data_IF_001190449698
#
_entry.id   IF_001190449698
#
_cell.length_a   1.000
_cell.length_b   1.000
_cell.length_c   1.000
_cell.angle_alpha   90.00
_cell.angle_beta   90.00
_cell.angle_gamma   90.00
#
_symmetry.space_group_name_H-M   'P 1'
#
loop_
_entity.id
_entity.type
_entity.pdbx_description
1 polymer ?
#
# COMPACT_ATOMS: atom_id res chain seq x y z
N UNK A 1 0.22 -1.73 -25.92
CA UNK A 1 0.33 -1.32 -24.51
C UNK A 1 -0.47 -0.35 -23.97
N UNK A 2 -0.63 0.76 -24.72
CA UNK A 2 -1.64 2.18 -24.00
C UNK A 2 -3.03 1.91 -24.64
N UNK A 3 -3.83 2.50 -23.15
CA UNK A 3 -5.36 2.44 -23.41
C UNK A 3 -5.59 3.81 -24.55
N UNK A 4 -6.34 2.98 -25.58
CA UNK A 4 -6.76 4.66 -26.30
C UNK A 4 -8.00 5.26 -25.74
N UNK A 5 -8.68 5.06 -24.21
CA UNK A 5 -9.57 5.74 -24.01
C UNK A 5 -9.01 6.48 -22.31
N UNK A 6 -7.64 6.11 -22.18
CA UNK A 6 -7.42 7.02 -21.14
C UNK A 6 -7.31 6.87 -19.53
N UNK A 7 -7.92 5.47 -19.83
CA UNK A 7 -7.98 4.80 -18.68
C UNK A 7 -8.06 3.32 -18.25
N UNK A 8 -7.59 3.36 -16.98
CA UNK A 8 -6.81 1.89 -16.37
C UNK A 8 -7.89 0.56 -15.81
N UNK A 9 -8.13 -0.33 -16.90
CA UNK A 9 -9.92 -0.90 -16.59
C UNK A 9 -9.25 -2.54 -16.27
N UNK A 10 -8.11 -2.68 -15.57
CA UNK A 10 -7.48 -3.96 -15.38
C UNK A 10 -8.93 -4.35 -14.83
N UNK A 11 -9.08 -5.72 -15.00
CA UNK A 11 -10.07 -7.24 -15.15
C UNK A 11 -11.40 -6.45 -15.63
N UNK A 12 -11.63 -5.81 -16.38
CA UNK A 12 -12.84 -5.79 -16.77
C UNK A 12 -13.02 -5.81 -18.31
N UNK A 13 -13.99 -6.09 -18.95
CA UNK A 13 -13.94 -7.27 -20.10
C UNK A 13 -13.49 -6.02 -21.32
N UNK A 14 -13.76 -4.56 -20.96
CA UNK A 14 -13.23 -3.64 -21.88
C UNK A 14 -11.65 -3.02 -21.56
N UNK A 15 -10.95 -3.43 -20.99
CA UNK A 15 -9.83 -3.36 -20.52
C UNK A 15 -9.11 -3.71 -22.09
N UNK A 16 -8.15 -2.49 -22.47
CA UNK A 16 -7.11 -2.21 -23.61
C UNK A 16 -5.59 -1.86 -23.59
N UNK A 17 -5.40 -1.99 -22.54
CA UNK A 17 -3.66 -1.20 -22.43
C UNK A 17 -3.96 -0.14 -20.90
N UNK A 18 -2.63 0.10 -20.62
CA UNK A 18 -2.52 0.74 -19.69
C UNK A 18 -2.74 2.49 -20.21
N UNK A 19 -2.16 3.55 -19.13
CA UNK A 19 -2.21 4.86 -19.36
C UNK A 19 -1.04 4.92 -18.20
N UNK A 20 0.09 6.17 -19.07
CA UNK A 20 0.97 6.71 -18.19
C UNK A 20 0.76 7.22 -17.16
N UNK A 21 1.68 7.49 -15.95
CA UNK A 21 1.55 8.46 -14.95
C UNK A 21 2.95 8.93 -14.85
N UNK A 22 2.98 10.32 -14.19
CA UNK A 22 4.34 10.89 -13.29
C UNK A 22 3.98 10.37 -11.74
N UNK A 23 5.38 10.28 -11.50
CA UNK A 23 5.06 9.82 -9.37
C UNK A 23 6.05 10.60 -9.36
N UNK A 24 6.43 10.86 -7.86
CA UNK A 24 7.81 10.54 -7.24
C UNK A 24 7.09 10.29 -5.19
N UNK A 25 7.76 9.21 -5.41
CA UNK A 25 7.36 8.62 -3.82
C UNK A 25 8.79 8.24 -3.60
N UNK A 26 8.58 8.59 -2.43
CA UNK A 26 10.06 8.00 -1.02
C UNK A 26 9.58 6.98 -0.02
N UNK A 27 10.06 5.68 0.03
CA UNK A 27 9.38 5.35 1.61
C UNK A 27 11.03 5.08 2.23
N UNK A 28 11.04 5.11 3.47
CA UNK A 28 11.95 5.09 4.32
C UNK A 28 11.63 3.76 5.56
N UNK A 29 13.05 3.15 4.99
CA UNK A 29 13.01 1.72 5.77
C UNK A 29 14.29 1.98 7.03
N UNK A 30 13.73 1.33 7.89
CA UNK A 30 14.87 0.94 8.93
C UNK A 30 14.07 -0.30 9.69
N UNK A 31 15.34 -0.69 10.61
CA UNK A 31 14.94 -1.80 11.94
C UNK A 31 13.69 -1.71 12.47
N UNK A 32 12.66 -2.17 13.10
CA UNK A 32 11.69 -2.14 13.50
C UNK A 32 12.00 -1.28 14.86
N UNK A 33 12.65 -2.08 15.46
CA UNK A 33 14.10 -1.96 16.90
C UNK A 33 14.28 -0.40 16.74
N UNK A 34 14.70 -0.07 15.75
CA UNK A 34 14.71 1.38 15.45
C UNK A 34 13.81 2.68 15.25
N UNK A 35 12.82 2.03 15.04
CA UNK A 35 11.35 2.93 14.17
C UNK A 35 10.81 3.62 15.61
N UNK A 36 10.72 4.83 15.17
CA UNK A 36 9.71 5.71 15.99
C UNK A 36 8.37 5.40 15.93
N UNK A 37 8.05 5.30 14.50
CA UNK A 37 6.88 5.17 13.95
C UNK A 37 6.90 4.19 12.75
N UNK A 38 5.95 3.01 12.50
CA UNK A 38 6.35 2.05 12.10
C UNK A 38 4.62 1.92 11.74
N UNK A 39 4.40 1.94 10.13
CA UNK A 39 2.87 1.97 9.52
C UNK A 39 2.85 0.23 9.17
N UNK A 40 3.97 -0.39 8.48
CA UNK A 40 3.95 -1.88 8.29
C UNK A 40 4.90 -2.47 8.78
N UNK A 41 5.37 -3.52 8.86
CA UNK A 41 6.51 -4.44 8.72
C UNK A 41 6.68 -5.51 7.33
N UNK A 42 7.76 -5.03 6.52
CA UNK A 42 8.21 -5.70 5.76
C UNK A 42 8.92 -7.12 5.62
N UNK A 43 7.86 -8.14 5.91
CA UNK A 43 8.08 -9.78 6.30
C UNK A 43 8.89 -10.17 5.60
N UNK A 44 8.92 -10.21 3.71
CA UNK A 44 9.94 -10.66 3.37
C UNK A 44 9.62 -9.58 1.68
N UNK A 45 10.70 -10.07 1.01
CA UNK A 45 10.59 -9.62 -0.48
C UNK A 45 11.34 -10.48 -1.19
N UNK A 46 11.01 -10.42 -2.28
CA UNK A 46 11.76 -11.35 -3.47
C UNK A 46 11.73 -11.06 -5.19
N UNK A 47 12.66 -11.51 -5.71
CA UNK A 47 12.45 -11.11 -7.25
C UNK A 47 12.79 -12.75 -7.68
N UNK A 48 12.39 -12.61 -8.55
CA UNK A 48 12.97 -13.55 -10.25
C UNK A 48 12.67 -13.30 -11.93
N UNK A 49 12.55 -14.21 -12.58
CA UNK A 49 12.74 -13.96 -14.08
C UNK A 49 11.91 -14.02 -14.79
N UNK A 50 11.06 -14.28 -15.74
CA UNK A 50 10.43 -15.47 -16.33
C UNK A 50 11.07 -16.61 -17.47
N UNK A 51 12.44 -15.59 -17.64
CA UNK A 51 13.02 -16.91 -18.69
C UNK A 51 12.90 -16.47 -20.02
N UNK A 52 13.10 -17.74 -20.20
CA UNK A 52 12.61 -18.03 -22.09
C UNK A 52 11.38 -18.49 -22.34
N UNK A 53 10.52 -17.67 -23.25
CA UNK A 53 9.56 -17.95 -23.76
C UNK A 53 9.15 -17.92 -24.54
N UNK A 54 8.37 -18.90 -25.33
CA UNK A 54 7.83 -18.94 -27.31
C UNK A 54 7.07 -17.89 -27.43
N UNK A 55 6.23 -17.17 -27.17
CA UNK A 55 5.86 -16.27 -27.58
C UNK A 55 6.44 -14.96 -27.60
N UNK A 56 7.32 -14.27 -26.88
CA UNK A 56 7.94 -12.73 -26.58
C UNK A 56 8.45 -12.97 -25.28
N UNK A 57 9.81 -12.02 -25.50
CA UNK A 57 10.07 -11.37 -23.93
C UNK A 57 9.22 -10.28 -23.05
N UNK A 58 8.04 -10.18 -23.46
CA UNK A 58 7.07 -9.06 -22.94
C UNK A 58 5.57 -10.03 -22.48
N UNK A 59 5.89 -11.19 -22.96
CA UNK A 59 4.42 -11.82 -22.79
C UNK A 59 4.42 -12.84 -21.29
N UNK A 60 3.64 -12.83 -20.21
CA UNK A 60 3.90 -12.92 -18.66
C UNK A 60 3.84 -14.37 -18.74
N UNK A 61 4.98 -14.78 -17.77
CA UNK A 61 4.75 -16.47 -17.09
C UNK A 61 4.06 -16.73 -15.78
N UNK A 62 3.19 -17.24 -15.96
CA UNK A 62 2.35 -17.64 -14.65
C UNK A 62 2.67 -18.48 -13.77
N UNK A 63 3.81 -19.86 -14.44
CA UNK A 63 4.63 -20.21 -13.96
C UNK A 63 5.63 -19.71 -12.52
N UNK A 64 6.19 -18.57 -13.52
CA UNK A 64 7.42 -17.82 -12.74
C UNK A 64 6.50 -17.02 -11.85
N UNK A 65 5.71 -16.42 -12.03
CA UNK A 65 5.14 -15.32 -10.88
C UNK A 65 4.30 -16.32 -9.97
N UNK A 66 4.10 -17.49 -10.49
CA UNK A 66 3.46 -18.65 -9.23
C UNK A 66 4.40 -19.26 -8.44
N UNK A 67 5.50 -19.63 -8.98
CA UNK A 67 7.02 -19.63 -8.48
C UNK A 67 6.99 -18.65 -7.34
N UNK A 68 7.35 -18.02 -7.80
CA UNK A 68 8.46 -16.26 -6.75
C UNK A 68 7.20 -16.37 -5.77
N UNK A 69 5.52 -16.43 -5.50
CA UNK A 69 4.89 -15.89 -4.62
C UNK A 69 5.20 -17.93 -3.52
N UNK A 70 5.08 -18.28 -4.30
CA UNK A 70 5.66 -19.56 -3.37
C UNK A 70 6.26 -19.85 -2.51
N UNK A 71 7.43 -19.40 -3.25
CA UNK A 71 8.86 -19.54 -2.51
C UNK A 71 9.05 -18.38 -1.19
N UNK A 72 8.31 -17.41 -1.47
CA UNK A 72 8.00 -16.71 -0.28
C UNK A 72 7.13 -16.77 0.70
N UNK A 73 6.22 -17.74 0.37
CA UNK A 73 5.48 -18.08 2.02
C UNK A 73 5.82 -19.26 2.12
N UNK A 74 6.48 -20.32 1.64
CA UNK A 74 7.40 -21.54 1.76
C UNK A 74 8.61 -20.89 3.00
N UNK A 75 9.31 -20.12 2.36
CA UNK A 75 10.55 -19.23 3.14
C UNK A 75 10.03 -18.66 5.05
N UNK A 76 8.83 -18.37 4.11
CA UNK A 76 8.61 -17.67 5.85
C UNK A 76 7.25 -17.79 6.84
N UNK A 77 6.94 -19.75 5.81
CA UNK A 77 5.82 -20.30 6.56
C UNK A 77 4.92 -19.83 7.02
N UNK A 78 4.64 -18.56 6.42
CA UNK A 78 2.92 -17.91 6.29
C UNK A 78 2.21 -19.17 5.61
N UNK A 79 0.92 -19.23 5.66
CA UNK A 79 -0.25 -19.60 5.13
C UNK A 79 -0.64 -19.01 3.63
N UNK A 80 -0.68 -19.09 2.55
CA UNK A 80 -1.52 -17.92 1.47
C UNK A 80 -2.92 -17.40 2.44
N UNK A 81 -3.20 -18.77 2.36
CA UNK A 81 -4.74 -18.29 3.33
C UNK A 81 -4.94 -17.43 4.49
N UNK A 82 -4.06 -17.11 4.93
CA UNK A 82 -3.47 -15.60 5.76
C UNK A 82 -3.38 -14.81 5.34
N UNK A 83 -3.31 -14.58 3.98
CA UNK A 83 -3.42 -13.04 3.60
C UNK A 83 -4.70 -13.08 2.60
N UNK A 84 -5.49 -11.60 3.35
CA UNK A 84 -6.75 -11.10 3.22
C UNK A 84 -6.85 -10.49 1.67
N UNK A 85 -6.02 -9.66 1.23
CA UNK A 85 -5.46 -9.20 0.23
C UNK A 85 -4.83 -8.87 -0.30
N UNK A 86 -4.31 -8.89 -1.73
CA UNK A 86 -3.60 -8.73 -2.74
C UNK A 86 -3.55 -7.46 -3.27
N UNK A 87 -2.16 -6.75 -3.49
CA UNK A 87 -2.47 -5.69 -4.19
C UNK A 87 -1.33 -6.37 -6.10
N UNK A 88 -2.64 -6.28 -6.42
CA UNK A 88 -1.67 -7.38 -8.03
C UNK A 88 -1.22 -5.97 -8.80
N UNK A 89 -0.22 -6.48 -9.67
CA UNK A 89 0.56 -5.81 -10.61
C UNK A 89 -0.46 -4.97 -11.45
N UNK A 90 -1.61 -6.09 -12.37
CA UNK A 90 -2.48 -5.48 -13.07
C UNK A 90 -2.05 -4.48 -13.94
N UNK A 91 -2.02 -6.02 -15.27
CA UNK A 91 -0.78 -5.34 -16.89
C UNK A 91 -2.06 -4.50 -17.69
N UNK A 92 -3.18 -4.36 -17.61
CA UNK A 92 -4.30 -3.64 -18.11
C UNK A 92 -4.43 -4.63 -19.60
N UNK A 93 -4.34 -5.57 -19.77
CA UNK A 93 -4.19 -5.88 -21.10
C UNK A 93 -4.80 -7.70 -20.47
N UNK A 94 -5.57 -8.41 -21.74
CA UNK A 94 -6.63 -9.10 -21.87
C UNK A 94 -5.77 -10.56 -21.19
N UNK A 95 -4.49 -10.77 -21.70
CA UNK A 95 -3.59 -11.65 -21.55
C UNK A 95 -3.10 -11.80 -20.17
N UNK A 96 -1.96 -10.12 -19.58
CA UNK A 96 -1.44 -9.84 -18.48
C UNK A 96 -2.20 -10.72 -17.34
N UNK A 97 -3.91 -9.73 -17.03
CA UNK A 97 -4.34 -9.93 -16.05
C UNK A 97 -4.79 -11.28 -15.48
N UNK A 98 -5.11 -11.76 -17.00
CA UNK A 98 -5.31 -13.61 -16.73
C UNK A 98 -4.47 -14.43 -16.39
N UNK A 99 -3.37 -14.32 -16.57
CA UNK A 99 -1.73 -14.54 -16.59
C UNK A 99 -1.69 -14.68 -14.92
N UNK A 100 -1.71 -13.17 -14.45
CA UNK A 100 -1.50 -13.16 -12.84
C UNK A 100 -2.21 -13.52 -12.13
N UNK A 101 -4.00 -13.62 -12.76
CA UNK A 101 -4.98 -13.70 -11.97
C UNK A 101 -4.72 -15.48 -11.04
N UNK A 102 -4.19 -15.95 -12.91
CA UNK A 102 -4.59 -17.52 -12.59
C UNK A 102 -3.15 -18.02 -11.91
N UNK A 103 -2.01 -17.25 -11.42
CA UNK A 103 -0.95 -17.63 -11.16
C UNK A 103 -1.43 -17.29 -8.78
N UNK A 104 -1.77 -16.01 -8.87
CA UNK A 104 -2.77 -15.68 -7.70
C UNK A 104 -3.25 -17.15 -6.96
N UNK A 105 -4.42 -17.22 -7.99
CA UNK A 105 -5.41 -18.44 -7.84
C UNK A 105 -4.79 -19.64 -7.02
N UNK A 106 -3.86 -20.24 -7.82
CA UNK A 106 -3.16 -21.42 -7.63
C UNK A 106 -2.84 -21.59 -6.75
N UNK A 107 -2.09 -20.45 -5.93
CA UNK A 107 -1.62 -20.40 -4.42
C UNK A 107 -2.43 -20.03 -3.37
N UNK A 108 -3.27 -18.83 -3.55
CA UNK A 108 -4.06 -18.13 -2.24
C UNK A 108 -4.96 -18.87 -2.36
N UNK A 109 -6.19 -19.60 -3.07
CA UNK A 109 -7.77 -19.71 -3.34
C UNK A 109 -7.52 -21.24 -2.74
N UNK A 110 -6.53 -22.10 -2.94
CA UNK A 110 -6.83 -23.76 -2.80
C UNK A 110 -6.82 -23.52 -0.98
N UNK A 111 -8.34 -23.63 -0.76
CA UNK A 111 -8.72 -24.40 0.99
C UNK A 111 -9.24 -23.14 1.25
N UNK A 112 -9.49 -22.20 0.52
CA UNK A 112 -9.52 -20.82 1.20
C UNK A 112 -11.34 -20.84 1.27
N UNK A 113 -12.17 -20.42 2.25
CA UNK A 113 -13.29 -20.56 2.65
C UNK A 113 -14.30 -19.18 1.97
N UNK A 114 -13.63 -18.31 2.11
CA UNK A 114 -13.77 -16.83 1.81
C UNK A 114 -12.97 -16.20 0.96
N UNK A 115 -13.33 -15.39 -0.58
CA UNK A 115 -13.15 -14.75 -1.54
C UNK A 115 -12.06 -14.26 -1.10
N UNK A 116 -10.54 -14.31 -2.35
CA UNK A 116 -9.60 -13.22 -1.63
C UNK A 116 -9.44 -11.90 -2.51
N UNK A 117 -9.45 -10.63 -1.41
CA UNK A 117 -9.68 -9.50 -2.03
C UNK A 117 -8.65 -9.32 -2.87
N UNK A 118 -8.88 -8.86 -4.24
CA UNK A 118 -7.61 -8.16 -5.16
C UNK A 118 -8.49 -6.93 -5.30
N UNK A 119 -7.01 -5.68 -5.83
CA UNK A 119 -7.37 -4.57 -6.06
C UNK A 119 -5.58 -3.84 -6.86
N UNK A 120 -5.64 -2.81 -7.32
CA UNK A 120 -4.74 -2.14 -8.06
C UNK A 120 -5.16 -0.74 -7.69
N UNK A 121 -3.68 0.01 -8.28
CA UNK A 121 -3.89 1.33 -7.54
C UNK A 121 -3.93 2.21 -9.16
N UNK A 122 -3.51 1.04 -9.77
CA UNK A 122 -3.59 2.04 -11.47
C UNK A 122 -4.74 2.67 -12.33
N UNK A 123 -5.77 1.65 -11.91
CA UNK A 123 -7.27 2.09 -12.07
C UNK A 123 -7.66 3.92 -11.26
N UNK A 124 -6.78 4.06 -10.43
CA UNK A 124 -7.09 5.32 -9.70
C UNK A 124 -5.85 6.68 -10.02
N UNK A 125 -4.42 6.27 -10.27
CA UNK A 125 -3.65 7.10 -10.54
C UNK A 125 -2.42 6.65 -11.78
N UNK A 126 -3.51 5.78 -12.50
CA UNK A 126 -2.70 4.95 -13.97
C UNK A 126 -1.29 4.68 -13.79
N UNK A 127 -0.79 4.52 -14.50
CA UNK A 127 0.46 3.21 -14.48
C UNK A 127 1.46 4.21 -14.33
N UNK A 128 2.03 4.63 -13.06
CA UNK A 128 3.47 5.00 -13.08
C UNK A 128 4.77 4.80 -13.18
N UNK A 129 5.00 3.39 -14.37
CA UNK A 129 6.07 3.02 -14.27
C UNK A 129 6.93 2.16 -13.75
N UNK A 130 8.05 2.43 -13.01
CA UNK A 130 8.74 1.72 -12.37
C UNK A 130 8.63 2.55 -11.28
N UNK A 131 7.92 3.33 -10.71
CA UNK A 131 6.82 3.62 -9.58
C UNK A 131 6.21 2.95 -8.63
N UNK A 132 5.77 2.42 -10.03
CA UNK A 132 4.13 1.69 -10.04
C UNK A 132 4.21 0.48 -8.48
N UNK A 133 5.70 -0.16 -8.27
CA UNK A 133 5.44 -0.85 -7.16
C UNK A 133 5.52 0.30 -5.51
N UNK A 134 6.22 1.20 -5.47
CA UNK A 134 5.92 2.19 -4.32
C UNK A 134 4.46 2.82 -4.04
N UNK A 135 3.85 2.94 -5.30
CA UNK A 135 2.71 3.68 -5.12
C UNK A 135 2.06 2.56 -4.51
N UNK A 136 2.12 1.05 -5.04
CA UNK A 136 1.10 0.17 -4.49
C UNK A 136 1.40 -0.13 -2.72
N UNK A 137 2.48 -0.07 -2.50
CA UNK A 137 2.79 0.48 -1.27
C UNK A 137 2.29 0.92 -0.28
N UNK A 138 2.34 2.36 -1.01
CA UNK A 138 1.48 3.80 -0.50
C UNK A 138 0.19 3.40 -0.47
N UNK A 139 -0.74 2.68 -1.29
CA UNK A 139 -1.64 2.15 -1.23
C UNK A 139 -2.21 1.43 -0.15
N UNK A 140 -1.25 0.58 -0.16
CA UNK A 140 -1.30 -0.72 1.19
C UNK A 140 -1.36 -0.08 2.24
N UNK A 141 -0.64 1.38 2.70
CA UNK A 141 -0.42 1.99 4.23
C UNK A 141 -1.31 2.35 4.23
N UNK A 142 -2.05 2.66 3.68
CA UNK A 142 -3.32 3.93 3.81
C UNK A 142 -4.36 2.79 4.09
N UNK A 143 -4.43 1.39 3.42
CA UNK A 143 -5.34 0.15 3.82
C UNK A 143 -5.39 -0.04 5.54
N UNK A 144 -3.54 -0.52 5.49
CA UNK A 144 -3.63 -0.51 6.80
C UNK A 144 -3.92 0.17 7.75
N UNK A 145 -3.82 1.35 7.76
CA UNK A 145 -3.78 2.80 8.65
C UNK A 145 -5.49 2.85 8.79
N UNK A 146 -5.78 2.73 7.95
CA UNK A 146 -7.58 3.08 7.91
C UNK A 146 -8.20 1.80 8.15
N UNK A 147 -8.03 0.46 8.37
CA UNK A 147 -8.67 -0.41 8.29
C UNK A 147 -10.07 -0.32 6.76
N UNK A 148 -9.38 0.01 5.80
CA UNK A 148 -10.52 0.04 4.37
C UNK A 148 -10.06 -0.08 3.27
N UNK A 149 -9.60 -1.10 1.93
CA UNK A 149 -9.74 -1.36 1.33
C UNK A 149 -10.64 0.19 0.15
N UNK A 150 -9.70 0.60 -0.38
CA UNK A 150 -10.12 1.86 -1.23
C UNK A 150 -10.55 0.96 -2.50
N UNK A 151 -11.55 1.25 -3.32
CA UNK A 151 -12.06 0.90 -4.10
C UNK A 151 -11.29 0.98 -5.90
N UNK A 152 -11.30 0.02 -6.34
CA UNK A 152 -10.96 0.02 -8.05
C UNK A 152 -11.62 0.70 -8.84
N UNK A 153 -11.44 1.98 -9.46
CA UNK A 153 -12.27 2.92 -10.33
C UNK A 153 -12.11 1.79 -11.63
N UNK A 154 -12.93 1.58 -12.69
CA UNK A 154 -13.48 1.07 -13.93
C UNK A 154 -13.90 -0.33 -13.94
N UNK A 155 -14.34 -0.96 -12.71
CA UNK A 155 -14.28 -1.96 -12.81
C UNK A 155 -15.82 -2.78 -12.65
N UNK A 156 -16.60 -2.80 -14.50
CA UNK A 156 -18.31 -2.90 -14.59
C UNK A 156 -18.83 -4.21 -14.55
N UNK A 157 -17.77 -4.95 -15.29
CA UNK A 157 -18.02 -6.28 -16.11
C UNK A 157 -16.62 -7.25 -16.21
N UNK A 158 -16.86 -8.57 -15.15
CA UNK A 158 -15.70 -8.94 -15.08
C UNK A 158 -15.01 -9.72 -16.48
N UNK A 159 -14.06 -9.64 -16.69
CA UNK A 159 -13.14 -10.33 -18.00
C UNK A 159 -13.61 -11.45 -17.67
N UNK A 160 -14.38 -12.58 -18.93
CA UNK A 160 -15.01 -13.55 -18.80
C UNK A 160 -13.55 -14.65 -18.91
N UNK A 161 -12.59 -14.28 -19.34
CA UNK A 161 -11.51 -14.86 -19.78
C UNK A 161 -10.70 -15.78 -18.36
N UNK A 162 -11.59 -14.90 -17.11
CA UNK A 162 -10.49 -14.93 -15.87
C UNK A 162 -11.79 -15.79 -14.78
N UNK A 163 -11.90 -17.13 -15.15
CA UNK A 163 -12.84 -17.94 -14.23
C UNK A 163 -12.60 -17.66 -12.76
N UNK A 164 -12.29 -17.53 -11.97
CA UNK A 164 -11.71 -17.17 -10.25
C UNK A 164 -12.42 -16.22 -10.29
N UNK A 165 -12.74 -14.69 -11.00
CA UNK A 165 -13.72 -13.88 -10.94
C UNK A 165 -14.97 -13.69 -10.96
N UNK A 166 -15.53 -14.90 -12.15
CA UNK A 166 -16.86 -15.18 -12.51
C UNK A 166 -17.38 -16.52 -11.24
N UNK A 167 -16.05 -17.28 -11.00
CA UNK A 167 -16.52 -18.54 -9.83
C UNK A 167 -16.93 -17.67 -8.89
N UNK A 168 -16.21 -15.90 -7.89
CA UNK A 168 -15.92 -15.90 -7.04
C UNK A 168 -15.51 -16.12 -6.05
N UNK A 169 -14.46 -16.97 -6.46
CA UNK A 169 -13.18 -16.81 -5.38
C UNK A 169 -12.11 -16.05 -5.34
N UNK A 170 -12.17 -14.96 -6.26
CA UNK A 170 -11.41 -14.09 -6.19
C UNK A 170 -12.25 -12.50 -6.46
N UNK A 171 -12.39 -11.71 -5.75
CA UNK A 171 -13.11 -10.39 -5.88
C UNK A 171 -12.14 -9.18 -5.70
N UNK A 172 -12.74 -8.80 -6.87
CA UNK A 172 -12.41 -7.24 -7.42
C UNK A 172 -12.57 -6.12 -6.46
N UNK A 173 -12.40 -5.34 -5.35
CA UNK A 173 -12.17 -4.77 -4.73
C UNK A 173 -12.66 -3.11 -5.60
N UNK A 174 -14.34 -3.16 -5.40
CA UNK A 174 -14.44 -2.03 -6.45
C UNK A 174 -15.44 -1.36 -5.65
N UNK A 175 -15.88 -1.27 -4.20
CA UNK A 175 -16.06 -0.24 -3.43
C UNK A 175 -15.32 -0.48 -2.15
N UNK A 176 -15.74 0.97 -0.85
CA UNK A 176 -14.75 0.97 -0.16
C UNK A 176 -15.25 -0.15 1.26
N UNK A 177 -14.04 -0.99 1.11
CA UNK A 177 -14.85 -2.09 1.72
C UNK A 177 -13.80 -2.28 3.26
N UNK A 178 -14.26 -2.90 4.15
CA UNK A 178 -13.69 -2.89 5.53
C UNK A 178 -12.22 -3.91 5.49
N UNK A 179 -11.43 -3.36 6.40
CA UNK A 179 -10.02 -4.53 6.16
C UNK A 179 -10.14 -4.48 7.61
N UNK A 180 -9.66 -6.21 8.29
CA UNK A 180 -9.11 -6.40 9.36
C UNK A 180 -8.27 -7.39 9.08
N UNK A 181 -7.80 -7.94 8.29
CA UNK A 181 -6.95 -8.59 7.72
C UNK A 181 -5.39 -8.18 8.73
N UNK A 182 -4.68 -9.40 8.33
CA UNK A 182 -3.27 -9.05 9.21
C UNK A 182 -2.05 -8.77 7.69
N UNK A 183 -2.27 -9.53 6.97
CA UNK A 183 -1.07 -9.89 5.75
C UNK A 183 -1.73 -9.41 4.66
N UNK A 184 -0.84 -8.24 3.85
CA UNK A 184 -1.18 -8.36 2.25
C UNK A 184 -0.30 -8.04 1.09
N UNK A 185 -0.24 -9.23 0.34
CA UNK A 185 0.58 -9.52 -0.61
C UNK A 185 0.62 -8.03 -1.45
N UNK A 186 1.95 -7.94 -2.10
CA UNK A 186 1.84 -6.79 -3.25
C UNK A 186 3.06 -7.36 -4.74
N UNK A 187 2.38 -7.34 -5.64
CA UNK A 187 2.91 -8.30 -6.91
C UNK A 187 3.62 -6.68 -7.45
N UNK A 188 4.16 -6.49 -8.29
CA UNK A 188 5.21 -5.41 -9.54
C UNK A 188 5.53 -6.38 -9.83
N UNK A 189 5.08 -6.79 -11.63
CA UNK A 189 5.93 -7.56 -12.68
C UNK A 189 6.18 -6.66 -14.22
N UNK A 190 7.90 -6.37 -14.20
CA UNK A 190 8.54 -5.51 -15.22
C UNK A 190 8.11 -6.24 -16.62
N UNK A 191 7.52 -5.55 -17.89
CA UNK A 191 7.54 -6.04 -18.96
C UNK A 191 8.75 -7.15 -19.90
N UNK A 192 9.95 -6.86 -18.67
CA UNK A 192 11.11 -7.31 -19.42
C UNK A 192 10.83 -9.10 -18.69
N UNK A 193 10.21 -9.11 -17.71
CA UNK A 193 10.06 -10.25 -17.36
C UNK A 193 10.29 -10.21 -16.17
N UNK A 194 10.88 -9.38 -15.42
CA UNK A 194 11.37 -9.39 -13.99
C UNK A 194 10.18 -9.17 -12.96
N UNK A 195 10.01 -10.15 -12.38
CA UNK A 195 9.01 -10.01 -11.23
C UNK A 195 9.47 -10.13 -10.18
N UNK A 196 8.50 -9.34 -9.11
CA UNK A 196 8.84 -8.81 -7.48
C UNK A 196 7.43 -8.93 -6.64
N UNK A 197 7.38 -9.31 -5.52
CA UNK A 197 6.28 -10.03 -4.29
C UNK A 197 7.12 -9.53 -3.11
N UNK A 198 5.91 -8.63 -2.26
CA UNK A 198 6.46 -8.17 -1.07
C UNK A 198 5.20 -9.10 -0.38
N UNK A 199 6.11 -9.12 1.40
CA UNK A 199 4.60 -9.65 2.07
C UNK A 199 4.55 -8.69 3.37
N UNK A 200 3.94 -7.59 3.27
CA UNK A 200 3.02 -6.52 4.07
C UNK A 200 2.39 -7.59 5.15
N UNK A 201 3.32 -6.84 6.79
CA UNK A 201 2.26 -7.28 7.61
C UNK A 201 1.68 -6.00 8.53
N UNK A 202 0.07 -6.13 9.05
CA UNK A 202 -0.13 -5.03 9.50
C UNK A 202 0.98 -4.53 10.60
N UNK A 203 0.62 -3.14 11.71
CA UNK A 203 1.47 -2.70 13.16
C UNK A 203 0.31 -2.28 13.97
N UNK A 204 -0.43 -2.75 14.21
CA UNK A 204 -1.76 -2.67 15.27
C UNK A 204 -1.26 -1.64 16.15
N UNK A 205 -1.68 -0.56 15.95
CA UNK A 205 -1.27 0.62 17.33
C UNK A 205 -2.17 0.17 18.21
N UNK A 206 -1.34 -0.18 19.68
CA UNK A 206 -2.40 -0.24 20.69
C UNK A 206 -2.63 1.55 20.98
N UNK A 207 -4.35 1.29 21.34
CA UNK A 207 -4.96 1.74 21.91
C UNK A 207 -4.99 2.33 22.57
N UNK A 208 -4.46 4.16 22.77
CA UNK A 208 -4.14 4.19 24.24
C UNK A 208 -5.14 4.14 25.43
N UNK A 209 -4.58 3.71 26.53
CA UNK A 209 -5.30 3.21 27.65
C UNK A 209 -6.07 4.46 28.36
N UNK A 210 -7.88 4.32 28.42
CA UNK A 210 -8.52 5.50 28.60
C UNK A 210 -8.18 5.61 30.20
N UNK A 211 -7.25 5.15 30.46
CA UNK A 211 -6.96 5.80 32.47
C UNK A 211 -6.47 6.93 31.69
N UNK A 212 -6.89 8.21 32.38
CA UNK A 212 -6.80 9.40 33.04
C UNK A 212 -5.02 9.69 33.21
N UNK A 213 -4.20 9.78 32.97
CA UNK A 213 -2.99 9.81 32.92
C UNK A 213 -2.59 11.48 32.98
N UNK A 214 -2.79 11.93 34.50
CA UNK A 214 -2.75 13.54 35.28
C UNK A 214 -1.38 14.28 34.15
N UNK A 215 -0.31 13.91 33.59
CA UNK A 215 0.26 14.22 32.45
C UNK A 215 -0.19 14.48 31.36
N UNK A 216 -1.57 13.93 30.91
CA UNK A 216 -2.19 14.43 30.21
C UNK A 216 -3.53 15.69 30.06
N UNK A 217 -3.39 16.18 31.54
CA UNK A 217 -4.25 17.23 32.27
C UNK A 217 -3.56 18.64 31.75
N UNK A 218 -1.63 18.55 31.60
CA UNK A 218 -1.43 19.54 31.97
C UNK A 218 -0.93 20.04 30.22
N UNK A 219 -0.93 21.26 30.81
CA UNK A 219 -0.83 22.27 28.68
C UNK A 219 1.27 21.50 28.33
N UNK A 220 0.63 21.24 26.92
CA UNK A 220 2.00 20.95 26.21
C UNK A 220 2.76 21.99 25.51
N UNK A 221 3.86 22.09 25.66
CA UNK A 221 4.59 23.38 24.43
C UNK A 221 5.34 22.40 23.23
N UNK A 222 4.83 22.84 22.19
CA UNK A 222 5.14 22.30 20.81
C UNK A 222 5.91 23.48 20.21
N UNK A 223 7.23 22.92 19.91
CA UNK A 223 8.44 24.10 19.36
C UNK A 223 8.50 23.57 18.07
N UNK A 224 7.99 24.39 16.86
CA UNK A 224 8.99 23.83 15.43
C UNK A 224 9.62 24.32 14.97
N UNK A 225 9.79 24.17 13.82
CA UNK A 225 11.09 25.01 13.08
C UNK A 225 11.12 24.85 11.45
N UNK A 226 11.12 25.91 10.61
CA UNK A 226 11.09 25.76 9.02
C UNK A 226 11.54 26.10 8.24
N UNK A 227 11.93 26.05 6.83
CA UNK A 227 12.47 26.77 6.27
C UNK A 227 12.05 28.70 5.61
N UNK A 228 10.92 28.21 5.58
CA UNK A 228 9.68 29.41 5.58
C UNK A 228 9.29 29.84 6.90
N UNK A 229 8.27 31.10 7.10
CA UNK A 229 7.50 31.42 8.28
C UNK A 229 5.84 30.37 7.68
N UNK A 230 5.90 30.60 6.38
CA UNK A 230 4.82 29.49 5.75
C UNK A 230 4.36 28.08 6.23
N UNK A 231 5.84 27.60 6.48
CA UNK A 231 5.98 26.01 6.95
C UNK A 231 5.71 26.04 8.30
N UNK A 232 6.45 26.75 8.79
CA UNK A 232 5.90 27.13 10.67
C UNK A 232 4.68 27.50 10.82
N UNK A 233 4.15 27.89 10.35
CA UNK A 233 2.33 28.13 10.25
C UNK A 233 1.73 26.74 9.98
N UNK A 234 1.95 26.17 8.58
CA UNK A 234 1.42 25.02 8.50
C UNK A 234 1.59 23.85 9.41
N UNK A 235 2.80 23.65 10.49
CA UNK A 235 2.75 23.26 11.70
C UNK A 235 2.12 23.19 12.75
N UNK A 236 1.78 24.26 13.03
CA UNK A 236 1.53 25.16 13.95
C UNK A 236 -0.18 24.93 14.00
N UNK A 237 -0.43 24.97 12.70
CA UNK A 237 -1.94 24.51 12.06
C UNK A 237 -2.42 23.20 12.71
N UNK A 238 -1.51 22.26 11.71
CA UNK A 238 -1.49 21.22 12.32
C UNK A 238 -1.53 20.35 13.70
N UNK A 239 -1.32 21.04 14.74
CA UNK A 239 -0.38 21.14 15.81
C UNK A 239 -2.13 21.08 16.41
N UNK A 240 -2.96 22.16 16.15
CA UNK A 240 -3.81 22.66 16.91
C UNK A 240 -5.14 21.62 16.70
N UNK A 241 -4.75 21.21 14.85
CA UNK A 241 -5.60 20.06 14.78
C UNK A 241 -5.98 18.97 15.06
N UNK A 242 -4.40 18.62 15.29
CA UNK A 242 -4.01 16.78 16.52
C UNK A 242 -3.89 17.42 17.78
N UNK A 243 -4.28 18.11 18.40
CA UNK A 243 -3.93 18.61 19.80
C UNK A 243 -3.90 17.35 20.76
N UNK A 244 -4.81 16.66 20.67
CA UNK A 244 -4.85 15.37 21.32
C UNK A 244 -4.34 14.06 21.32
N UNK A 245 -3.44 13.79 19.93
CA UNK A 245 -2.69 13.08 19.56
C UNK A 245 -1.60 12.87 19.69
N UNK A 246 -1.17 12.13 21.46
CA UNK A 246 -0.02 12.58 21.71
C UNK A 246 1.48 11.98 20.95
N UNK A 247 1.03 11.16 19.97
CA UNK A 247 1.82 10.27 19.06
C UNK A 247 2.24 10.96 18.25
N UNK A 248 1.73 12.03 17.54
CA UNK A 248 1.79 13.16 16.44
C UNK A 248 2.86 14.10 17.20
N UNK A 249 2.47 14.28 18.53
CA UNK A 249 3.11 15.59 19.35
C UNK A 249 4.42 14.89 19.81
N UNK A 250 4.60 13.74 20.44
CA UNK A 250 5.31 13.44 20.64
C UNK A 250 6.91 13.24 19.29
N UNK A 251 6.60 12.65 18.11
CA UNK A 251 7.31 12.68 17.17
C UNK A 251 7.63 14.38 16.62
N UNK A 252 6.47 15.01 16.60
CA UNK A 252 7.00 16.43 16.06
C UNK A 252 7.85 17.39 17.74
N UNK A 253 7.79 17.08 18.68
CA UNK A 253 9.43 17.13 19.70
C UNK A 253 10.35 16.63 19.33
N UNK A 254 10.23 15.39 19.00
CA UNK A 254 11.66 14.61 19.36
C UNK A 254 12.36 14.80 17.50
N UNK A 255 11.79 15.82 16.66
CA UNK A 255 12.52 16.00 15.37
C UNK A 255 12.78 17.45 15.74
N UNK A 256 11.93 18.51 16.49
CA UNK A 256 12.31 19.18 16.66
C UNK A 256 12.83 20.03 17.93
N UNK A 257 13.58 19.15 18.50
CA UNK A 257 14.21 19.21 19.71
C UNK A 257 15.71 19.69 19.17
N UNK A 258 16.28 19.19 18.07
CA UNK A 258 17.34 19.37 17.59
C UNK A 258 17.45 20.37 16.21
N UNK A 259 18.97 21.30 16.41
CA UNK A 259 18.42 22.10 15.19
C UNK A 259 18.53 21.28 13.93
N UNK A 260 17.99 21.97 13.63
CA UNK A 260 17.62 21.16 11.82
C UNK A 260 18.76 22.37 10.84
N UNK A 261 19.53 21.54 9.84
CA UNK A 261 20.17 22.02 9.20
C UNK A 261 19.25 23.18 8.17
N UNK A 262 19.45 24.59 7.61
CA UNK A 262 18.57 25.27 6.76
C UNK A 262 16.74 25.66 7.65
N UNK A 263 16.47 25.13 8.81
CA UNK A 263 15.41 25.39 9.04
C UNK A 263 15.62 26.89 9.94
N UNK A 264 15.64 27.90 9.38
CA UNK A 264 16.19 29.60 10.01
C UNK A 264 14.95 30.19 11.09
N UNK A 265 13.90 29.33 10.67
CA UNK A 265 12.49 30.23 11.52
C UNK A 265 11.93 29.03 12.51
N UNK A 266 11.62 29.75 13.44
CA UNK A 266 11.12 28.95 14.38
C UNK A 266 9.62 29.80 15.07
N UNK A 267 8.98 29.18 15.54
CA UNK A 267 7.40 28.96 16.18
C UNK A 267 7.33 27.89 16.89
N UNK A 268 6.19 28.51 18.02
CA UNK A 268 5.86 27.57 19.04
C UNK A 268 4.13 27.56 19.51
N UNK A 269 3.44 26.51 20.19
CA UNK A 269 1.98 26.62 20.13
C UNK A 269 2.08 25.96 22.16
N UNK A 270 1.50 26.54 22.79
CA UNK A 270 1.17 26.10 24.10
C UNK A 270 -0.41 25.21 24.04
N UNK A 271 -0.38 24.40 23.89
CA UNK A 271 -1.98 23.36 24.04
C UNK A 271 -2.63 23.22 25.46
N UNK A 272 -3.29 24.35 25.70
CA UNK A 272 -4.07 23.70 26.91
C UNK A 272 -5.70 22.86 26.67
N UNK A 273 -5.93 21.95 27.54
CA UNK A 273 -7.16 21.50 27.36
C UNK A 273 -7.89 21.73 27.33
N UNK A 274 -8.31 23.13 27.46
CA UNK A 274 -9.73 23.41 27.64
C UNK A 274 -10.01 24.54 26.53
N UNK A 275 -8.98 25.10 25.78
CA UNK A 275 -9.34 25.61 24.88
C UNK A 275 -9.75 26.61 24.39
N UNK A 276 -9.04 27.29 25.90
CA UNK A 276 -8.87 28.88 26.48
C UNK A 276 -7.07 29.05 26.15
#
# INVERSE_FOLDING_TARGET
>A
MLSQDGKCKTFDVSANGYVRAEVVVAIYLQKAKDARRVYVMMIRTKTNTDGYKSQDITYPNDEMQNQLMRDIYTETGINPADVSYVKVHGTDTKVGDKVEVSAIEKLFCKDRKNPLLIGLVKSNMVHSEPASGLCSIAKVLIVMEAGVIPGNLHFNTPNPDIPALKEGRIRVVNKVTPWNGDLIGINSFGSGGTNAHIILRSNPKPKPSLLLNITESLPKLVAVSGRTKEAVHALLDKVKEHRNDNEFLSLLRMIHNNNISGHEIRGYEILNINGT
#
